data_IF_796953880692
#
_entry.id   IF_796953880692
#
_cell.length_a   1.000
_cell.length_b   1.000
_cell.length_c   1.000
_cell.angle_alpha   90.00
_cell.angle_beta   90.00
_cell.angle_gamma   90.00
#
_symmetry.space_group_name_H-M   'P 1'
#
loop_
_entity.id
_entity.type
_entity.pdbx_description
1 polymer ?
#
# COMPACT_ATOMS: atom_id res chain seq x y z
N UNK A 1 -13.88 -3.24 -8.35
CA UNK A 1 -15.22 -1.97 -8.15
C UNK A 1 -14.56 -1.06 -7.69
N UNK A 2 -14.57 0.42 -7.80
CA UNK A 2 -13.93 1.55 -6.95
C UNK A 2 -14.39 1.41 -5.66
N UNK A 3 -13.86 1.64 -4.47
CA UNK A 3 -14.59 1.29 -3.11
C UNK A 3 -15.24 3.08 -3.02
N UNK A 4 -16.33 3.14 -2.40
CA UNK A 4 -17.09 4.14 -1.72
C UNK A 4 -15.80 5.05 -1.04
N UNK A 5 -15.88 5.94 -0.86
CA UNK A 5 -15.15 7.31 0.41
C UNK A 5 -15.59 6.22 1.63
N UNK A 6 -16.92 5.89 1.95
CA UNK A 6 -17.40 5.07 3.40
C UNK A 6 -16.82 3.74 3.26
N UNK A 7 -16.50 3.10 2.27
CA UNK A 7 -15.90 2.19 1.85
C UNK A 7 -14.48 2.05 2.29
N UNK A 8 -13.82 2.99 1.89
CA UNK A 8 -12.47 3.21 2.04
C UNK A 8 -12.24 3.67 3.74
N UNK A 9 -13.16 4.69 4.42
CA UNK A 9 -12.77 5.13 5.49
C UNK A 9 -13.29 3.61 6.86
N UNK A 10 -14.10 3.08 6.23
CA UNK A 10 -14.02 1.87 7.46
C UNK A 10 -13.47 0.68 6.94
N UNK A 11 -12.51 0.56 5.87
CA UNK A 11 -11.44 -0.79 5.70
C UNK A 11 -10.16 -0.33 5.44
N UNK A 12 -9.71 0.24 4.05
CA UNK A 12 -8.52 0.62 3.37
C UNK A 12 -8.07 1.83 4.72
N UNK A 13 -9.00 2.84 4.55
CA UNK A 13 -7.89 3.45 5.91
C UNK A 13 -7.83 3.20 7.58
N UNK A 14 -8.93 2.04 8.12
CA UNK A 14 -8.49 1.48 9.29
C UNK A 14 -7.53 0.61 9.12
N UNK A 15 -6.90 -0.35 7.67
CA UNK A 15 -6.14 -1.01 7.80
C UNK A 15 -4.66 -0.11 7.44
N UNK A 16 -4.36 0.78 7.02
CA UNK A 16 -3.60 2.42 7.12
C UNK A 16 -2.99 2.37 8.30
N UNK A 17 -3.78 2.65 9.40
CA UNK A 17 -3.52 3.17 10.29
C UNK A 17 -3.12 2.47 11.12
N UNK A 18 -3.59 1.38 11.49
CA UNK A 18 -3.18 -0.24 11.77
C UNK A 18 -1.86 -0.85 11.40
N UNK A 19 -1.63 -0.48 10.65
CA UNK A 19 -0.31 -0.51 10.09
C UNK A 19 0.08 -2.30 9.95
N UNK A 20 -1.01 -2.95 10.00
CA UNK A 20 -0.94 -4.07 10.14
C UNK A 20 -0.11 -5.13 9.06
N UNK A 21 -0.82 -5.01 7.95
CA UNK A 21 -0.97 -5.53 6.85
C UNK A 21 -0.42 -4.41 5.41
N UNK A 22 -0.33 -2.95 5.90
CA UNK A 22 -0.47 -2.28 4.38
C UNK A 22 0.38 -1.02 5.41
N UNK A 23 1.29 -0.57 4.73
CA UNK A 23 2.17 0.68 5.34
C UNK A 23 1.91 2.23 4.25
N UNK A 24 2.12 3.03 4.57
CA UNK A 24 1.90 4.51 3.74
C UNK A 24 3.33 4.52 3.32
N UNK A 25 3.28 5.20 1.96
CA UNK A 25 4.81 5.66 1.07
C UNK A 25 4.65 6.96 1.56
N UNK A 26 5.63 7.79 1.89
CA UNK A 26 5.95 9.31 2.48
C UNK A 26 7.14 8.96 1.26
N UNK A 27 6.90 10.66 1.05
CA UNK A 27 7.95 11.27 0.26
C UNK A 27 8.01 12.46 0.25
N UNK A 28 8.83 12.94 0.64
CA UNK A 28 9.39 14.88 0.87
C UNK A 28 7.75 15.13 1.73
N UNK A 29 7.65 14.37 3.21
CA UNK A 29 6.37 14.92 4.03
C UNK A 29 5.40 14.46 3.38
N UNK A 30 4.84 14.06 2.17
CA UNK A 30 3.59 13.82 1.94
C UNK A 30 3.50 12.58 1.66
N UNK A 31 1.57 12.47 1.99
CA UNK A 31 1.54 10.33 1.04
C UNK A 31 1.41 10.35 -0.26
N UNK A 32 2.06 9.70 -0.87
CA UNK A 32 2.42 9.53 -2.05
C UNK A 32 2.06 8.16 -2.63
N UNK A 33 1.58 7.57 -1.85
CA UNK A 33 0.96 5.84 -1.85
C UNK A 33 1.02 5.09 -0.56
N UNK A 34 0.66 3.63 -1.25
CA UNK A 34 0.87 2.71 -0.28
C UNK A 34 1.42 1.39 -0.67
N UNK A 35 1.90 0.52 0.18
CA UNK A 35 2.65 -1.19 -0.38
C UNK A 35 1.12 -1.59 0.94
N UNK A 36 0.80 -2.68 0.67
CA UNK A 36 0.18 -3.42 1.62
C UNK A 36 0.17 -5.09 0.66
N UNK A 37 -0.01 -5.90 2.09
CA UNK A 37 0.41 -7.32 1.41
C UNK A 37 -0.56 -8.25 2.31
N UNK A 38 -0.76 -9.60 1.96
CA UNK A 38 -1.64 -10.07 2.39
C UNK A 38 -0.81 -12.20 1.55
N UNK A 39 -1.90 -12.76 2.46
CA UNK A 39 -0.99 -14.18 2.09
C UNK A 39 -2.15 -14.90 1.26
N UNK A 40 -1.67 -15.20 -0.02
CA UNK A 40 -2.50 -16.07 -0.59
C UNK A 40 -2.72 -17.33 -0.16
N UNK A 41 -1.12 -17.79 -0.02
CA UNK A 41 -1.18 -18.95 0.86
C UNK A 41 -0.48 -18.92 1.32
N UNK A 42 -0.35 -19.07 2.80
CA UNK A 42 0.86 -19.42 3.96
C UNK A 42 1.16 -20.69 3.90
N UNK A 43 0.90 -21.69 3.75
CA UNK A 43 1.26 -22.90 3.73
C UNK A 43 2.63 -23.14 2.61
N UNK A 44 2.42 -22.59 1.63
CA UNK A 44 2.97 -22.84 0.37
C UNK A 44 4.04 -21.51 0.71
N UNK A 45 3.91 -20.29 1.09
CA UNK A 45 4.77 -19.18 1.54
C UNK A 45 4.29 -18.11 0.02
N UNK A 46 2.98 -18.28 -0.24
CA UNK A 46 2.89 -17.68 -1.39
C UNK A 46 2.30 -16.31 -0.88
N UNK A 47 2.99 -15.37 -0.29
CA UNK A 47 2.66 -13.52 -0.08
C UNK A 47 2.82 -12.81 -1.39
N UNK A 48 1.36 -12.20 -1.63
CA UNK A 48 1.37 -10.95 -2.34
C UNK A 48 1.06 -10.05 -1.94
N UNK A 49 2.43 -8.87 -2.65
CA UNK A 49 2.09 -7.47 -2.41
C UNK A 49 1.88 -6.60 -3.31
N UNK A 50 1.26 -5.88 -3.33
CA UNK A 50 0.70 -4.40 -3.88
C UNK A 50 1.14 -3.48 -3.56
N UNK A 51 1.77 -2.73 -4.70
CA UNK A 51 1.93 -1.28 -4.47
C UNK A 51 1.10 0.18 -5.44
N UNK A 52 0.70 1.01 -4.71
CA UNK A 52 -0.20 1.82 -5.42
C UNK A 52 1.01 3.19 -5.18
N UNK A 53 0.92 3.96 -6.11
CA UNK A 53 1.11 5.14 -5.80
C UNK A 53 0.24 6.40 -7.60
N UNK A 54 -0.14 7.30 -6.01
CA UNK A 54 -1.75 7.82 -6.63
C UNK A 54 -1.57 8.78 -7.49
N UNK A 55 -0.11 9.54 -7.83
CA UNK A 55 0.17 10.71 -8.51
C UNK A 55 0.82 10.16 -9.46
N UNK A 56 0.92 10.11 -10.71
CA UNK A 56 1.80 9.98 -11.80
C UNK A 56 3.30 10.66 -11.84
N UNK A 57 2.89 11.70 -11.40
CA UNK A 57 4.27 12.94 -11.30
C UNK A 57 5.16 11.77 -10.37
N UNK A 58 5.01 10.91 -9.58
CA UNK A 58 5.90 10.38 -8.47
C UNK A 58 6.11 8.87 -9.14
N UNK A 59 5.95 8.88 -10.51
CA UNK A 59 5.87 7.29 -11.22
C UNK A 59 7.77 7.48 -11.67
N UNK A 60 8.58 6.27 -11.43
CA UNK A 60 9.73 6.46 -12.23
C UNK A 60 10.96 7.35 -11.37
N UNK A 61 10.85 7.55 -9.99
CA UNK A 61 11.27 7.55 -9.16
C UNK A 61 12.12 6.82 -8.18
N UNK A 62 11.78 5.46 -8.31
CA UNK A 62 12.31 4.09 -7.24
C UNK A 62 11.30 3.61 -6.40
N UNK A 63 10.44 4.95 -5.94
CA UNK A 63 9.64 4.74 -4.57
C UNK A 63 8.80 3.29 -4.81
N UNK A 64 8.31 2.50 -6.01
CA UNK A 64 7.76 1.71 -5.70
C UNK A 64 8.84 0.27 -5.42
N UNK A 65 10.12 0.51 -5.22
CA UNK A 65 11.26 -0.73 -4.95
C UNK A 65 11.44 -0.17 -3.76
N UNK A 66 11.88 1.19 -3.02
CA UNK A 66 12.25 1.56 -2.05
C UNK A 66 11.19 1.20 -1.19
N UNK A 67 9.65 1.22 -1.34
CA UNK A 67 8.40 0.83 -0.64
C UNK A 67 8.83 -1.14 -0.15
N UNK A 68 9.65 -1.70 -1.13
CA UNK A 68 9.49 -3.31 -0.61
C UNK A 68 11.53 -3.37 0.16
N UNK A 69 11.49 -2.22 0.14
CA UNK A 69 13.35 -3.05 0.77
C UNK A 69 12.95 -2.36 2.24
N UNK A 70 13.69 -3.21 3.05
CA UNK A 70 14.06 -2.82 4.88
C UNK A 70 14.84 -1.04 5.00
#
# INVERSE_FOLDING_TARGET
>A
QTPTLEGFRNNTLQRLIKGEDMLLIEFEGKPVGSVSWYWECESTRWLEAGIVIYDSNYWNKGLGFSALVP
#
